data_IF_343565912546
#
_entry.id   IF_343565912546
#
_cell.length_a   1.000
_cell.length_b   1.000
_cell.length_c   1.000
_cell.angle_alpha   90.00
_cell.angle_beta   90.00
_cell.angle_gamma   90.00
#
_symmetry.space_group_name_H-M   'P 1'
#
loop_
_entity.id
_entity.type
_entity.pdbx_description
1 polymer ?
#
# COMPACT_ATOMS: atom_id res chain seq x y z
N UNK A 1 -30.99 -2.33 1.18
CA UNK A 1 -29.82 -2.86 0.40
C UNK A 1 -28.81 -2.05 -0.02
N UNK A 2 -29.02 -0.64 -0.23
CA UNK A 2 -28.03 0.33 -0.67
C UNK A 2 -27.08 0.60 0.24
N UNK A 3 -27.20 0.27 1.62
CA UNK A 3 -26.35 0.77 2.67
C UNK A 3 -25.53 -0.72 2.77
N UNK A 4 -26.45 -1.62 3.06
CA UNK A 4 -25.90 -3.49 2.73
C UNK A 4 -24.19 -3.39 2.01
N UNK A 5 -25.10 -2.71 0.84
CA UNK A 5 -23.80 -2.51 -0.90
C UNK A 5 -22.93 -2.15 -0.31
N UNK A 6 -22.71 -0.89 -0.26
CA UNK A 6 -21.86 0.74 0.40
C UNK A 6 -21.09 -0.06 1.51
N UNK A 7 -21.39 -0.78 2.40
CA UNK A 7 -20.46 -1.43 3.62
C UNK A 7 -19.67 -2.69 3.46
N UNK A 8 -20.10 -3.47 1.90
CA UNK A 8 -19.54 -4.06 1.81
C UNK A 8 -18.34 -3.98 0.74
N UNK A 9 -18.39 -2.79 -0.03
CA UNK A 9 -17.20 -2.30 -0.53
C UNK A 9 -16.45 -1.36 0.22
N UNK A 10 -16.86 -1.08 0.96
CA UNK A 10 -15.83 -0.45 2.00
C UNK A 10 -14.84 -1.21 2.93
N UNK A 11 -15.43 -2.34 3.46
CA UNK A 11 -15.06 -3.36 4.16
C UNK A 11 -14.52 -4.42 2.83
N UNK A 12 -14.65 -4.63 1.71
CA UNK A 12 -13.09 -4.98 1.22
C UNK A 12 -12.06 -4.00 0.71
N UNK A 13 -12.54 -2.68 0.45
CA UNK A 13 -11.28 -1.54 0.31
C UNK A 13 -10.59 -1.45 1.39
N UNK A 14 -11.23 -1.61 2.75
CA UNK A 14 -10.39 -1.47 4.18
C UNK A 14 -9.81 -3.32 4.06
N UNK A 15 -10.03 -4.48 3.83
CA UNK A 15 -9.14 -5.62 3.65
C UNK A 15 -8.28 -5.53 2.18
N UNK A 16 -8.66 -4.74 1.39
CA UNK A 16 -7.31 -4.53 0.02
C UNK A 16 -5.92 -3.72 1.07
N UNK A 17 -6.29 -2.84 1.44
CA UNK A 17 -5.65 -1.89 2.01
C UNK A 17 -4.51 -2.53 3.09
N UNK A 18 -5.03 -3.23 4.21
CA UNK A 18 -3.97 -4.17 5.03
C UNK A 18 -3.56 -5.43 4.21
N UNK A 19 -4.22 -5.97 3.25
CA UNK A 19 -3.57 -6.93 2.73
C UNK A 19 -2.25 -6.24 2.21
N UNK A 20 -2.52 -5.37 0.89
CA UNK A 20 -1.45 -4.57 0.11
C UNK A 20 -0.81 -3.88 0.99
N UNK A 21 -0.83 -3.46 2.37
CA UNK A 21 0.15 -2.69 2.96
C UNK A 21 1.11 -3.16 3.70
N UNK A 22 0.75 -4.48 4.63
CA UNK A 22 1.23 -5.44 5.27
C UNK A 22 2.33 -5.84 4.19
N UNK A 23 1.75 -6.70 2.91
CA UNK A 23 2.50 -7.01 1.67
C UNK A 23 3.61 -6.14 1.55
N UNK A 24 3.38 -4.60 0.64
CA UNK A 24 4.05 -3.64 0.87
C UNK A 24 5.46 -3.37 1.95
N UNK A 25 4.73 -3.65 2.91
CA UNK A 25 5.99 -3.45 3.99
C UNK A 25 7.00 -4.42 4.05
N UNK A 26 6.96 -6.02 4.09
CA UNK A 26 7.46 -6.66 3.69
C UNK A 26 8.40 -6.50 2.78
N UNK A 27 7.72 -6.80 1.75
CA UNK A 27 8.77 -5.89 0.60
C UNK A 27 9.45 -5.02 0.45
N UNK A 28 9.20 -3.91 0.94
CA UNK A 28 10.36 -2.52 1.32
C UNK A 28 11.15 -2.63 2.38
N UNK A 29 10.75 -3.82 3.31
CA UNK A 29 12.24 -3.49 4.41
C UNK A 29 13.09 -4.82 3.52
N UNK A 30 12.39 -5.46 2.62
CA UNK A 30 13.53 -6.53 1.63
C UNK A 30 14.29 -5.42 0.42
N UNK A 31 13.98 -4.17 0.19
CA UNK A 31 14.35 -3.72 -0.78
C UNK A 31 15.56 -2.62 0.51
N UNK A 32 15.40 -2.55 1.39
CA UNK A 32 15.85 -1.48 2.64
C UNK A 32 17.04 -2.34 2.96
N UNK A 33 16.97 -3.57 3.39
CA UNK A 33 17.94 -4.55 3.91
C UNK A 33 19.09 -4.73 2.76
N UNK A 34 18.90 -4.98 1.83
CA UNK A 34 19.37 -5.65 0.65
C UNK A 34 20.31 -4.18 0.21
N UNK A 35 19.76 -3.16 0.29
CA UNK A 35 20.51 -1.53 0.10
C UNK A 35 21.40 -1.07 1.19
N UNK A 36 20.76 -0.94 2.40
CA UNK A 36 21.35 -0.47 3.64
C UNK A 36 21.77 -1.46 4.88
N UNK A 37 21.12 -3.02 4.35
CA UNK A 37 21.59 -3.98 5.55
C UNK A 37 20.63 -3.40 7.30
N UNK A 38 20.80 -4.29 7.83
CA UNK A 38 19.74 -4.08 9.18
C UNK A 38 19.69 -2.51 9.53
N UNK A 39 20.98 -1.83 10.03
CA UNK A 39 20.35 -0.45 10.39
C UNK A 39 19.87 0.24 9.40
N UNK A 40 19.75 0.25 7.88
CA UNK A 40 18.72 0.85 6.92
C UNK A 40 17.33 0.63 7.41
N UNK A 41 17.28 -0.99 7.75
CA UNK A 41 15.97 -1.08 8.31
C UNK A 41 15.39 -0.54 9.43
N UNK A 42 16.31 -0.37 9.91
CA UNK A 42 15.74 0.60 11.38
C UNK A 42 15.66 1.85 11.14
N UNK A 43 16.13 2.59 10.61
CA UNK A 43 16.07 3.93 9.67
C UNK A 43 14.93 4.01 9.33
N UNK A 44 14.42 2.78 8.05
CA UNK A 44 13.27 2.95 7.53
C UNK A 44 12.10 2.78 8.15
N UNK A 45 12.12 2.01 9.41
CA UNK A 45 11.03 2.08 10.26
C UNK A 45 10.26 3.24 11.21
N UNK A 46 11.48 4.15 11.41
CA UNK A 46 11.67 5.56 12.19
C UNK A 46 11.02 6.07 11.08
N UNK A 47 11.27 6.32 9.68
CA UNK A 47 11.21 7.11 8.50
C UNK A 47 10.02 6.40 7.76
N UNK A 48 9.23 5.85 8.51
CA UNK A 48 7.88 4.94 7.78
C UNK A 48 7.39 5.30 6.21
N UNK A 49 7.08 6.62 5.99
CA UNK A 49 6.31 7.44 5.23
C UNK A 49 7.20 7.45 4.04
N UNK A 50 8.34 7.77 4.36
CA UNK A 50 9.17 8.24 3.39
C UNK A 50 10.23 6.64 2.44
N UNK A 51 10.05 5.83 3.79
CA UNK A 51 10.83 4.37 3.02
C UNK A 51 9.59 4.39 2.07
N UNK A 52 8.17 4.23 2.03
CA UNK A 52 6.96 3.90 1.37
C UNK A 52 6.82 4.55 0.36
N UNK A 53 7.59 5.91 0.09
CA UNK A 53 8.02 6.61 -1.03
C UNK A 53 9.09 6.50 -1.96
N UNK A 54 9.98 6.07 -0.87
CA UNK A 54 11.17 6.14 -2.04
C UNK A 54 12.02 4.66 -2.49
N UNK A 55 11.72 4.14 -1.32
CA UNK A 55 11.89 2.34 -1.05
C UNK A 55 11.49 1.88 -3.21
N UNK A 56 10.31 1.92 -3.09
CA UNK A 56 9.77 1.25 -4.50
C UNK A 56 10.36 1.89 -5.51
N UNK A 57 10.27 3.62 -5.53
CA UNK A 57 11.05 4.74 -7.08
C UNK A 57 12.32 3.61 -6.64
N UNK A 58 13.34 3.96 -5.80
CA UNK A 58 14.48 3.10 -5.57
C UNK A 58 14.44 1.10 -6.58
N UNK A 59 13.96 0.55 -6.08
CA UNK A 59 13.47 -0.92 -7.23
C UNK A 59 13.33 -0.86 -8.46
N UNK A 60 12.58 0.16 -8.84
CA UNK A 60 11.88 0.53 -10.09
C UNK A 60 13.60 1.01 -10.82
N UNK A 61 14.08 2.14 -10.82
CA UNK A 61 14.95 2.94 -10.98
C UNK A 61 16.21 1.86 -11.13
N UNK A 62 16.63 1.32 -9.64
CA UNK A 62 18.08 0.71 -9.66
C UNK A 62 17.83 -0.82 -10.19
N UNK A 63 16.90 -1.34 -9.58
CA UNK A 63 16.60 -3.20 -10.23
C UNK A 63 16.02 -2.92 -11.63
N UNK A 64 15.14 -2.48 -12.02
CA UNK A 64 14.46 -2.27 -13.07
C UNK A 64 12.89 -3.16 -12.44
N UNK A 65 12.28 -3.34 -10.98
CA UNK A 65 11.84 -3.60 -10.31
C UNK A 65 10.55 -3.16 -10.27
N UNK A 66 9.58 -3.67 -10.98
CA UNK A 66 8.36 -2.62 -11.15
C UNK A 66 7.28 -3.31 -9.82
N UNK A 67 7.63 -4.34 -8.98
CA UNK A 67 6.63 -5.15 -8.43
C UNK A 67 6.36 -4.43 -7.04
N UNK A 68 7.43 -3.55 -6.31
CA UNK A 68 7.43 -2.97 -5.10
C UNK A 68 6.14 -1.52 -5.44
N UNK A 69 5.93 -1.18 -6.51
CA UNK A 69 5.57 0.17 -7.06
C UNK A 69 4.11 -0.43 -7.40
N UNK A 70 3.70 -1.73 -7.78
CA UNK A 70 2.43 -1.86 -8.18
C UNK A 70 1.84 -2.41 -7.03
N UNK A 71 2.44 -3.13 -5.92
CA UNK A 71 1.99 -3.32 -4.80
C UNK A 71 1.92 -2.30 -3.61
N UNK A 72 2.29 -1.17 -3.78
CA UNK A 72 2.02 -0.13 -2.39
C UNK A 72 1.54 0.64 -3.35
N UNK A 73 1.54 1.53 -4.24
CA UNK A 73 0.78 2.36 -4.87
C UNK A 73 -1.07 1.52 -5.67
N UNK A 74 -0.94 0.30 -6.32
CA UNK A 74 -1.78 -0.06 -7.02
C UNK A 74 -2.52 -0.84 -5.82
N UNK A 75 -2.05 -1.41 -4.86
CA UNK A 75 -2.90 -1.05 -3.63
C UNK A 75 -3.71 -0.51 -2.96
N UNK A 76 -2.93 0.76 -2.76
CA UNK A 76 -3.08 2.07 -1.96
C UNK A 76 -4.75 2.51 -3.13
N UNK A 77 -4.40 2.79 -4.21
CA UNK A 77 -5.24 3.21 -5.07
C UNK A 77 -6.78 2.70 -5.44
N UNK A 78 -6.39 0.64 -5.46
CA UNK A 78 -7.57 0.13 -5.36
C UNK A 78 -8.21 0.38 -4.24
N UNK A 79 -7.54 0.34 -2.94
CA UNK A 79 -8.28 0.60 -1.80
C UNK A 79 -9.44 1.71 -1.88
N UNK A 80 -8.42 2.74 -2.18
CA UNK A 80 -9.37 4.35 -2.31
C UNK A 80 -10.24 4.48 -3.37
N UNK A 81 -10.53 3.26 -4.71
CA UNK A 81 -11.53 3.23 -5.44
C UNK A 81 -12.99 2.24 -4.71
N UNK A 82 -12.55 1.20 -3.92
CA UNK A 82 -13.12 0.43 -3.66
C UNK A 82 -14.16 0.95 -2.36
N UNK A 83 -13.05 1.89 -1.29
CA UNK A 83 -14.12 2.57 -0.23
C UNK A 83 -14.39 3.60 -0.77
N UNK A 84 -14.52 4.60 -1.77
CA UNK A 84 -14.97 5.25 -2.95
C UNK A 84 -16.30 4.93 -3.30
N UNK A 85 -16.51 4.00 -3.72
CA UNK A 85 -17.57 3.62 -4.37
C UNK A 85 -18.52 3.11 -3.25
N UNK A 86 -17.70 2.15 -1.66
CA UNK A 86 -18.81 2.05 -1.07
C UNK A 86 -19.14 3.12 -0.35
N UNK A 87 -18.78 4.20 -0.17
CA UNK A 87 -18.96 6.03 0.18
C UNK A 87 -20.36 6.14 -0.53
N UNK A 88 -19.96 6.05 -1.93
CA UNK A 88 -21.09 7.05 -3.07
C UNK A 88 -22.48 6.16 -2.99
N UNK A 89 -22.00 4.94 -2.89
CA UNK A 89 -23.15 3.70 -3.10
C UNK A 89 -24.33 3.97 -1.43
N UNK A 90 -23.60 4.09 -0.35
CA UNK A 90 -24.02 4.40 0.66
C UNK A 90 -24.38 6.08 1.41
N UNK A 91 -24.05 7.21 0.64
CA UNK A 91 -24.87 8.30 0.26
C UNK A 91 -24.42 8.83 1.51
N UNK A 92 -22.99 8.26 2.00
CA UNK A 92 -21.85 9.44 2.66
C UNK A 92 -20.85 10.28 1.42
N UNK A 93 -21.09 11.35 1.81
CA UNK A 93 -20.47 12.68 0.96
C UNK A 93 -18.99 12.78 1.67
#
# INVERSE_FOLDING_TARGET
>A
MRNLLGSLFKILGVISGIVFGLWGLIVLVGVVNEVAGFFGVVVGFMLFPVMFVVAPFYALVAWGNWLPLIIVYGGGILTAILYGIGSLISGEE
#
